data_IF_542874822441
#
_entry.id   IF_542874822441
#
_cell.length_a   1.000
_cell.length_b   1.000
_cell.length_c   1.000
_cell.angle_alpha   90.00
_cell.angle_beta   90.00
_cell.angle_gamma   90.00
#
_symmetry.space_group_name_H-M   'P 1'
#
loop_
_entity.id
_entity.type
_entity.pdbx_description
1 polymer ?
#
# COMPACT_ATOMS: atom_id res chain seq x y z
N UNK A 1 -43.93 -3.83 -16.53
CA UNK A 1 -44.14 -3.05 -15.20
C UNK A 1 -43.33 -3.40 -14.12
N UNK A 2 -42.78 -4.89 -13.51
CA UNK A 2 -41.57 -5.04 -12.86
C UNK A 2 -40.29 -4.43 -13.14
N UNK A 3 -39.76 -4.86 -14.34
CA UNK A 3 -38.98 -4.23 -14.78
C UNK A 3 -38.40 -2.97 -14.79
N UNK A 4 -39.46 -1.96 -14.91
CA UNK A 4 -39.51 -0.42 -14.89
C UNK A 4 -39.45 0.45 -13.31
N UNK A 5 -40.05 -0.49 -12.25
CA UNK A 5 -40.47 -0.24 -11.00
C UNK A 5 -38.63 -0.30 -10.56
N UNK A 6 -38.07 -1.90 -11.11
CA UNK A 6 -36.63 -2.41 -10.64
C UNK A 6 -35.43 -1.14 -11.14
N UNK A 7 -35.33 -1.26 -12.51
CA UNK A 7 -34.55 0.21 -13.06
C UNK A 7 -35.15 1.51 -12.26
N UNK A 8 -36.25 1.90 -11.70
CA UNK A 8 -36.62 2.85 -11.31
C UNK A 8 -35.42 2.98 -10.18
N UNK A 9 -36.18 1.71 -9.04
CA UNK A 9 -35.14 1.50 -7.77
C UNK A 9 -33.57 1.55 -8.08
N UNK A 10 -33.24 0.81 -9.19
CA UNK A 10 -31.72 1.31 -8.98
C UNK A 10 -31.58 2.50 -9.40
N UNK A 11 -31.87 3.18 -10.31
CA UNK A 11 -31.91 4.87 -10.59
C UNK A 11 -31.69 5.63 -9.21
N UNK A 12 -32.91 5.16 -8.36
CA UNK A 12 -33.64 5.79 -6.76
C UNK A 12 -32.00 5.27 -6.24
N UNK A 13 -32.10 4.21 -5.98
CA UNK A 13 -30.44 3.66 -5.61
C UNK A 13 -29.31 4.12 -5.35
N UNK A 14 -29.15 4.46 -7.01
CA UNK A 14 -27.60 5.34 -7.42
C UNK A 14 -27.66 6.92 -6.83
N UNK A 15 -28.88 7.42 -7.91
CA UNK A 15 -29.00 8.85 -7.02
C UNK A 15 -29.18 9.44 -5.42
N UNK A 16 -29.19 7.89 -5.05
CA UNK A 16 -29.49 8.42 -3.08
C UNK A 16 -27.45 8.36 -3.12
N UNK A 17 -26.53 8.15 -3.77
CA UNK A 17 -25.42 7.97 -3.40
C UNK A 17 -24.35 9.37 -4.18
N UNK A 18 -25.52 10.30 -4.12
CA UNK A 18 -24.89 11.63 -3.65
C UNK A 18 -24.78 12.29 -2.64
N UNK A 19 -23.51 11.73 -2.49
CA UNK A 19 -22.71 12.07 -1.29
C UNK A 19 -22.62 14.01 -1.56
N UNK A 20 -23.34 14.19 0.02
CA UNK A 20 -23.16 15.74 0.16
C UNK A 20 -21.85 16.14 0.08
N UNK A 21 -20.86 16.25 -1.04
CA UNK A 21 -19.08 16.44 -1.04
C UNK A 21 -19.78 17.97 -0.27
N UNK A 22 -19.31 18.23 1.15
CA UNK A 22 -19.06 19.05 1.61
C UNK A 22 -17.89 19.73 1.21
N UNK A 23 -17.51 20.73 0.57
CA UNK A 23 -16.39 21.99 0.47
C UNK A 23 -16.03 22.19 1.51
N UNK A 24 -14.41 22.18 2.21
CA UNK A 24 -13.56 22.70 3.11
C UNK A 24 -12.25 23.27 2.71
N UNK A 25 -11.80 24.04 3.34
CA UNK A 25 -10.70 24.89 3.22
C UNK A 25 -9.73 24.52 4.75
N UNK A 26 -8.50 24.03 4.34
CA UNK A 26 -7.93 23.83 5.80
C UNK A 26 -7.53 25.29 6.05
N UNK A 27 -7.22 26.11 7.18
CA UNK A 27 -6.06 27.24 6.99
C UNK A 27 -5.56 26.97 8.32
N UNK A 28 -4.50 27.96 8.52
CA UNK A 28 -3.73 28.25 9.60
C UNK A 28 -3.02 29.40 9.30
N UNK A 29 -2.01 29.92 10.50
CA UNK A 29 -1.28 30.86 10.17
C UNK A 29 0.07 30.90 9.85
N UNK A 30 1.09 31.87 9.02
CA UNK A 30 1.74 31.88 8.10
C UNK A 30 2.93 30.87 8.85
N UNK A 31 3.11 31.73 9.76
CA UNK A 31 4.17 31.10 10.30
C UNK A 31 4.29 31.15 12.28
N UNK A 32 4.82 30.20 12.48
CA UNK A 32 4.84 30.25 14.01
C UNK A 32 6.71 30.30 14.24
N UNK A 33 6.97 30.96 15.71
CA UNK A 33 8.30 30.91 16.00
C UNK A 33 8.28 30.29 18.04
N UNK A 34 9.29 29.11 17.71
CA UNK A 34 9.79 28.61 18.88
C UNK A 34 10.69 28.82 19.18
N UNK A 35 10.99 28.67 20.83
CA UNK A 35 12.76 28.59 21.43
C UNK A 35 12.89 26.98 21.05
N UNK A 36 14.42 26.93 20.97
CA UNK A 36 15.40 25.46 21.36
C UNK A 36 14.81 24.74 22.77
N UNK A 37 14.30 23.68 22.92
CA UNK A 37 13.87 23.15 24.34
C UNK A 37 12.68 23.05 24.28
N UNK A 38 11.61 24.47 23.59
CA UNK A 38 10.29 24.65 24.24
C UNK A 38 9.28 23.31 23.32
N UNK A 39 8.09 23.36 24.21
CA UNK A 39 7.07 22.62 23.38
C UNK A 39 6.15 24.04 22.04
N UNK A 40 6.08 23.44 21.16
CA UNK A 40 5.21 24.20 20.23
C UNK A 40 3.73 23.99 19.63
N UNK A 41 3.18 24.48 19.31
CA UNK A 41 1.47 24.05 18.87
C UNK A 41 1.17 25.12 17.35
N UNK A 42 1.53 24.02 16.79
CA UNK A 42 1.03 24.48 15.19
C UNK A 42 -0.48 24.11 14.93
N UNK A 43 -0.96 25.66 14.59
CA UNK A 43 -2.57 25.29 14.81
C UNK A 43 -2.88 24.90 13.15
N UNK A 44 -4.29 24.21 13.32
CA UNK A 44 -4.19 24.32 11.79
C UNK A 44 -6.21 23.51 11.91
N UNK A 45 -6.71 24.61 11.15
CA UNK A 45 -8.22 24.00 11.70
C UNK A 45 -9.14 24.38 9.74
N UNK A 46 -10.32 23.65 9.80
CA UNK A 46 -11.17 23.94 8.68
C UNK A 46 -11.99 24.97 8.40
N UNK A 47 -12.60 25.52 7.21
CA UNK A 47 -13.25 26.56 7.05
C UNK A 47 -14.04 26.17 6.19
N UNK A 48 -15.82 26.28 6.37
CA UNK A 48 -16.18 26.59 7.37
C UNK A 48 -15.76 25.15 8.74
N UNK A 49 -16.51 25.71 9.77
CA UNK A 49 -16.42 24.79 11.15
C UNK A 49 -17.42 23.96 11.10
N UNK A 50 -16.89 22.30 10.78
CA UNK A 50 -17.46 21.16 10.90
C UNK A 50 -16.87 20.04 11.42
N UNK A 51 -17.02 19.04 12.15
CA UNK A 51 -16.72 17.88 12.88
C UNK A 51 -15.46 17.03 11.51
N UNK A 52 -14.58 16.98 11.94
CA UNK A 52 -13.17 15.92 11.36
C UNK A 52 -12.66 14.91 12.29
N UNK A 53 -13.66 14.48 12.91
CA UNK A 53 -13.53 13.28 13.41
C UNK A 53 -12.82 12.04 12.98
N UNK A 54 -13.71 11.94 11.71
CA UNK A 54 -13.79 11.23 10.81
C UNK A 54 -13.10 10.95 9.51
N UNK A 55 -12.44 11.88 9.54
CA UNK A 55 -11.14 12.77 8.79
C UNK A 55 -10.15 12.05 8.39
N UNK A 56 -8.89 11.92 7.71
CA UNK A 56 -7.55 11.71 7.67
C UNK A 56 -6.98 12.98 7.83
N UNK A 57 -6.51 13.19 9.11
CA UNK A 57 -5.62 14.43 9.20
C UNK A 57 -3.65 14.44 9.43
N UNK A 58 -3.13 14.62 8.61
CA UNK A 58 -1.90 14.19 8.02
C UNK A 58 -1.03 15.69 8.03
N UNK A 59 0.23 15.44 9.01
CA UNK A 59 0.57 16.64 9.55
C UNK A 59 2.45 15.62 8.41
N UNK A 60 2.66 16.73 7.31
CA UNK A 60 4.09 16.09 6.80
C UNK A 60 4.73 17.22 6.72
N UNK A 61 5.92 17.36 6.27
CA UNK A 61 7.57 18.11 5.70
C UNK A 61 7.31 18.26 4.56
N UNK A 62 8.36 18.64 3.19
CA UNK A 62 8.42 18.33 2.31
C UNK A 62 7.78 16.81 1.44
N UNK A 63 8.25 16.00 1.91
CA UNK A 63 7.54 14.59 1.60
C UNK A 63 6.38 14.22 2.61
N UNK A 64 5.63 13.73 1.58
CA UNK A 64 4.18 13.39 2.09
C UNK A 64 4.57 11.77 2.87
N UNK A 65 5.52 10.77 3.05
CA UNK A 65 5.91 9.68 3.86
C UNK A 65 7.39 9.92 4.22
N UNK A 66 8.28 9.55 5.22
CA UNK A 66 7.39 9.16 6.61
C UNK A 66 6.84 10.53 6.62
N UNK A 67 5.73 10.62 7.67
CA UNK A 67 5.16 11.49 8.17
C UNK A 67 5.57 12.30 9.39
N UNK A 68 4.92 13.31 9.83
CA UNK A 68 5.28 13.96 11.18
C UNK A 68 3.98 13.23 11.92
N UNK A 69 3.24 13.54 11.69
CA UNK A 69 1.63 12.88 12.19
C UNK A 69 1.09 12.58 11.96
N UNK A 70 0.31 11.36 11.80
CA UNK A 70 -1.28 10.70 11.27
C UNK A 70 -2.03 10.49 12.44
N UNK A 71 -2.89 11.05 11.93
CA UNK A 71 -4.84 10.80 12.91
C UNK A 71 -5.65 9.79 11.61
N UNK A 72 -5.97 8.77 12.08
CA UNK A 72 -6.82 8.25 11.11
C UNK A 72 -7.65 7.02 11.37
N UNK A 73 -8.96 6.91 11.36
CA UNK A 73 -10.04 6.14 11.83
C UNK A 73 -9.71 6.14 13.32
N UNK A 74 -9.82 7.98 13.73
CA UNK A 74 -10.45 8.05 15.20
C UNK A 74 -9.03 7.77 15.91
N UNK A 75 -7.56 7.97 15.45
CA UNK A 75 -6.60 7.23 16.40
C UNK A 75 -5.46 8.35 15.78
N UNK A 76 -4.87 8.28 16.72
CA UNK A 76 -3.07 8.78 16.11
C UNK A 76 -2.43 7.57 15.47
N UNK A 77 -1.61 7.08 14.36
CA UNK A 77 -0.66 6.43 13.96
C UNK A 77 0.73 6.45 13.49
N UNK A 78 0.88 5.54 14.23
CA UNK A 78 3.04 6.10 14.33
C UNK A 78 3.74 5.03 13.46
N UNK A 79 2.59 4.30 12.72
CA UNK A 79 3.70 3.14 11.64
C UNK A 79 5.13 3.75 10.90
N UNK A 80 4.60 4.86 10.43
CA UNK A 80 5.61 5.26 8.95
C UNK A 80 5.73 6.74 9.32
N UNK A 81 6.40 7.03 11.04
CA UNK A 81 6.55 8.11 11.36
C UNK A 81 7.79 8.81 11.40
N UNK A 82 7.74 9.98 11.03
CA UNK A 82 9.65 10.40 10.67
C UNK A 82 9.71 10.45 12.22
N UNK A 83 11.37 9.42 12.51
CA UNK A 83 12.06 8.98 13.39
C UNK A 83 12.54 10.03 14.36
N UNK A 84 12.63 11.39 13.84
CA UNK A 84 12.95 12.50 14.40
C UNK A 84 11.60 12.95 15.75
N UNK A 85 10.86 12.96 14.88
CA UNK A 85 9.24 13.24 16.00
C UNK A 85 8.79 12.02 16.70
N UNK A 86 9.14 10.94 16.68
CA UNK A 86 8.74 9.74 17.67
C UNK A 86 8.64 9.83 19.31
N UNK A 87 7.12 9.95 19.58
CA UNK A 87 7.26 10.29 21.22
C UNK A 87 7.02 12.04 21.39
N UNK A 88 7.21 12.77 20.08
CA UNK A 88 7.36 14.17 20.37
C UNK A 88 5.87 15.04 19.91
N UNK A 89 5.37 13.87 19.40
CA UNK A 89 3.85 14.54 18.68
C UNK A 89 2.82 14.28 19.18
N UNK A 90 1.25 15.07 18.68
CA UNK A 90 0.54 14.80 19.35
C UNK A 90 -0.84 15.79 18.84
N UNK A 91 -1.68 15.27 17.90
CA UNK A 91 -2.72 15.75 17.62
C UNK A 91 -3.66 16.09 19.18
N UNK A 92 -4.06 17.34 18.85
CA UNK A 92 -4.58 18.33 20.25
C UNK A 92 -6.59 18.01 19.80
N UNK A 93 -6.99 16.85 19.95
CA UNK A 93 -8.47 16.27 19.66
C UNK A 93 -9.78 17.31 20.76
N UNK A 94 -9.41 18.35 21.85
CA UNK A 94 -10.47 19.05 22.29
C UNK A 94 -11.97 19.76 21.91
N UNK A 95 -11.26 19.96 20.75
CA UNK A 95 -12.20 20.81 19.32
C UNK A 95 -11.79 20.08 18.06
N UNK A 96 -11.84 18.94 18.08
CA UNK A 96 -12.16 18.08 16.88
C UNK A 96 -13.18 18.40 15.79
N UNK A 97 -14.31 18.12 16.88
CA UNK A 97 -15.72 17.98 16.25
C UNK A 97 -16.00 19.45 15.86
N UNK A 98 -15.30 20.58 16.05
CA UNK A 98 -15.29 22.29 15.43
C UNK A 98 -14.23 22.09 14.07
N UNK A 99 -13.95 21.21 13.86
CA UNK A 99 -12.55 21.32 12.96
C UNK A 99 -11.42 22.48 13.34
N UNK A 100 -11.22 21.99 14.79
CA UNK A 100 -10.34 22.56 15.51
C UNK A 100 -8.79 21.36 16.20
N UNK A 101 -7.65 21.37 15.45
CA UNK A 101 -7.33 20.23 15.66
C UNK A 101 -5.50 20.68 16.00
N UNK A 102 -4.72 21.30 16.52
CA UNK A 102 -3.65 22.11 16.26
C UNK A 102 -2.64 20.65 16.38
N UNK A 103 -1.69 20.52 15.73
CA UNK A 103 -0.60 19.56 16.11
C UNK A 103 0.78 19.98 17.28
N UNK A 104 0.80 19.24 18.41
CA UNK A 104 1.91 19.59 19.58
C UNK A 104 2.91 19.13 18.97
N UNK A 105 4.24 19.71 18.92
CA UNK A 105 5.88 19.10 19.11
C UNK A 105 6.10 19.74 19.94
N UNK A 106 6.67 18.42 20.95
CA UNK A 106 7.38 18.51 21.97
C UNK A 106 8.81 18.81 22.06
N UNK A 107 9.71 19.42 22.75
CA UNK A 107 11.12 19.66 22.80
C UNK A 107 11.96 20.24 21.51
N UNK A 108 11.82 21.23 21.07
CA UNK A 108 11.49 21.48 19.88
C UNK A 108 13.27 21.83 19.50
N UNK A 109 13.78 20.99 18.57
CA UNK A 109 15.02 20.93 18.02
C UNK A 109 15.64 21.99 17.10
N UNK A 110 16.79 22.41 16.86
CA UNK A 110 17.22 23.47 15.50
C UNK A 110 16.62 22.83 14.40
N UNK A 111 16.77 21.85 13.98
CA UNK A 111 16.67 20.31 12.88
C UNK A 111 14.61 20.78 12.66
N UNK A 112 13.69 21.11 13.34
CA UNK A 112 12.75 20.74 13.45
C UNK A 112 12.05 21.93 12.60
N UNK A 113 12.93 23.22 12.40
CA UNK A 113 12.42 24.56 11.83
C UNK A 113 12.38 24.08 10.31
N UNK A 114 11.43 24.73 9.86
CA UNK A 114 11.18 24.71 8.24
C UNK A 114 9.53 24.63 8.24
N UNK A 115 9.21 24.57 6.58
CA UNK A 115 7.72 23.99 6.27
C UNK A 115 7.35 22.87 6.63
N UNK A 116 6.40 23.47 7.51
CA UNK A 116 5.21 21.89 7.58
C UNK A 116 3.97 22.00 6.67
N UNK A 117 3.30 21.00 6.36
CA UNK A 117 1.65 20.97 5.80
C UNK A 117 0.56 20.33 6.84
N UNK A 118 -0.20 20.98 6.54
CA UNK A 118 -1.81 20.20 7.43
C UNK A 118 -2.85 19.79 6.43
N UNK A 119 -2.73 18.62 6.20
CA UNK A 119 -3.68 18.45 4.87
C UNK A 119 -4.78 17.42 5.61
N UNK A 120 -6.03 17.25 5.15
CA UNK A 120 -7.12 16.99 5.54
C UNK A 120 -7.89 16.18 4.35
N UNK A 121 -8.05 14.99 4.30
CA UNK A 121 -9.15 14.40 3.40
C UNK A 121 -10.27 13.86 4.08
N UNK A 122 -11.55 13.61 3.40
CA UNK A 122 -12.99 12.98 3.78
C UNK A 122 -13.02 11.86 2.72
N UNK A 123 -12.25 11.62 1.86
CA UNK A 123 -12.33 10.51 0.89
C UNK A 123 -13.15 11.52 -0.43
N UNK A 124 -13.83 12.01 -0.08
CA UNK A 124 -14.76 13.11 -1.06
C UNK A 124 -13.81 13.99 -1.55
N UNK A 125 -12.89 14.75 -0.50
CA UNK A 125 -12.53 16.37 -0.91
C UNK A 125 -11.20 16.35 0.41
N UNK A 126 -10.34 16.73 -0.77
CA UNK A 126 -8.78 16.58 -0.18
C UNK A 126 -8.66 18.41 0.24
N UNK A 127 -8.18 18.38 1.20
CA UNK A 127 -7.62 20.18 1.22
C UNK A 127 -6.27 20.23 2.26
N UNK A 128 -5.44 21.63 2.22
CA UNK A 128 -3.80 21.53 2.53
C UNK A 128 -3.72 22.89 3.09
N UNK A 129 -3.14 23.07 3.90
CA UNK A 129 -2.42 24.65 4.11
C UNK A 129 -1.09 24.43 4.46
N UNK A 130 -0.17 25.60 4.45
CA UNK A 130 1.06 24.98 4.90
C UNK A 130 1.82 26.87 5.54
N UNK A 131 2.79 26.48 7.15
CA UNK A 131 3.50 26.87 8.21
C UNK A 131 4.03 26.91 7.82
N UNK A 132 5.47 27.75 8.95
CA UNK A 132 6.77 28.15 8.78
C UNK A 132 7.16 27.86 9.82
N UNK A 133 7.74 26.90 10.21
CA UNK A 133 8.07 26.58 12.00
C UNK A 133 9.59 27.70 12.14
N UNK A 134 9.61 28.38 12.21
CA UNK A 134 10.96 29.42 12.70
C UNK A 134 11.96 28.73 14.28
N UNK A 135 12.53 28.22 14.46
CA UNK A 135 13.32 27.46 16.19
C UNK A 135 14.09 29.21 16.16
N UNK A 136 14.18 29.73 17.61
CA UNK A 136 15.32 30.72 17.76
C UNK A 136 16.22 29.89 19.14
N UNK A 137 17.59 30.01 18.94
CA UNK A 137 17.99 29.50 20.19
C UNK A 137 18.93 30.78 20.77
N UNK A 138 18.35 31.13 21.94
CA UNK A 138 19.15 32.26 22.83
C UNK A 138 20.73 31.63 22.56
N UNK A 139 21.60 32.82 22.39
CA UNK A 139 22.86 32.65 22.36
C UNK A 139 23.76 32.40 23.92
N UNK A 140 22.67 31.87 25.02
CA UNK A 140 23.64 31.79 26.18
C UNK A 140 22.99 30.28 26.62
N UNK A 141 23.76 29.06 26.16
CA UNK A 141 24.28 28.13 26.60
C UNK A 141 25.49 27.80 27.15
N UNK A 142 25.45 28.62 28.36
CA UNK A 142 26.61 27.72 29.21
C UNK A 142 26.59 26.79 29.57
N UNK A 143 27.82 25.84 29.15
CA UNK A 143 27.85 24.69 28.79
C UNK A 143 28.60 24.29 30.03
N UNK A 144 27.99 24.09 30.86
CA UNK A 144 28.90 23.31 32.44
C UNK A 144 29.16 21.44 32.25
N UNK A 145 30.13 22.25 31.96
CA UNK A 145 31.39 20.95 31.57
C UNK A 145 31.39 20.11 33.26
N UNK A 146 31.16 18.54 33.30
CA UNK A 146 31.12 18.72 34.82
C UNK A 146 32.54 18.08 34.62
N UNK A 147 33.21 18.64 36.05
CA UNK A 147 34.32 18.11 36.25
C UNK A 147 34.81 16.60 36.14
N UNK A 148 35.60 16.56 35.14
CA UNK A 148 35.95 14.58 35.07
C UNK A 148 37.27 14.35 35.74
N UNK A 149 36.78 13.41 36.86
CA UNK A 149 37.92 12.68 37.73
C UNK A 149 38.68 12.52 36.53
N UNK A 150 39.78 12.44 37.31
CA UNK A 150 41.25 11.62 36.60
C UNK A 150 41.23 10.03 36.38
N UNK A 151 40.91 9.72 35.29
CA UNK A 151 40.99 8.11 34.81
C UNK A 151 41.90 8.45 34.17
N UNK A 152 43.30 7.16 35.25
CA UNK A 152 44.30 6.74 33.98
C UNK A 152 44.34 6.02 32.97
N UNK A 153 45.69 7.14 32.12
CA UNK A 153 45.66 6.46 31.24
C UNK A 153 46.58 4.82 31.74
N UNK A 154 46.70 3.97 30.78
CA UNK A 154 47.78 3.21 30.77
C UNK A 154 47.80 3.11 29.12
N UNK A 155 49.21 3.23 28.60
CA UNK A 155 49.75 3.37 27.48
C UNK A 155 49.81 1.94 26.57
N UNK A 156 49.33 2.00 24.95
CA UNK A 156 50.22 1.77 24.14
C UNK A 156 49.30 2.09 22.89
N UNK A 157 49.90 3.02 22.05
CA UNK A 157 50.52 3.32 21.04
C UNK A 157 50.04 2.28 19.25
N UNK A 158 49.71 3.35 18.50
CA UNK A 158 50.46 3.84 17.92
C UNK A 158 50.10 4.92 17.09
N UNK A 159 50.84 5.60 16.62
CA UNK A 159 50.65 6.96 16.29
C UNK A 159 50.57 6.97 14.15
N UNK A 160 49.78 7.89 14.05
CA UNK A 160 49.19 8.01 13.04
C UNK A 160 48.80 9.43 12.59
N UNK A 161 48.81 10.34 13.86
CA UNK A 161 48.54 11.74 13.64
C UNK A 161 49.06 12.63 12.33
N UNK A 162 48.26 12.69 11.08
CA UNK A 162 48.46 14.01 10.35
C UNK A 162 47.92 14.27 9.13
N UNK A 163 46.59 14.03 9.15
CA UNK A 163 46.18 14.95 7.86
C UNK A 163 45.11 15.87 8.21
N UNK A 164 45.31 17.56 8.69
CA UNK A 164 45.21 18.44 7.79
C UNK A 164 46.19 19.14 6.67
N UNK A 165 46.47 19.05 5.63
CA UNK A 165 45.45 20.00 4.89
C UNK A 165 45.28 19.36 3.22
N UNK A 166 43.77 19.98 3.64
CA UNK A 166 43.02 19.87 1.97
C UNK A 166 42.07 18.68 1.85
N UNK A 167 41.41 18.13 3.64
CA UNK A 167 40.92 16.58 3.28
C UNK A 167 39.50 16.56 2.45
N UNK A 168 39.72 15.73 1.88
CA UNK A 168 38.57 15.30 0.68
C UNK A 168 37.91 14.17 1.04
N UNK A 169 37.93 13.75 2.35
CA UNK A 169 36.89 12.80 2.62
C UNK A 169 37.24 10.99 2.35
N UNK A 170 36.60 10.37 2.92
CA UNK A 170 36.55 8.63 2.84
C UNK A 170 36.07 8.16 1.81
N UNK A 171 36.28 7.26 1.32
CA UNK A 171 35.48 6.51 0.31
C UNK A 171 34.33 6.31 0.98
N UNK A 172 32.92 6.24 0.40
CA UNK A 172 31.62 5.86 1.10
C UNK A 172 31.58 4.84 1.38
N UNK A 173 31.24 4.15 2.04
CA UNK A 173 30.69 2.50 2.71
C UNK A 173 29.27 2.94 2.72
N UNK A 174 28.66 1.49 2.20
CA UNK A 174 27.52 1.12 1.89
C UNK A 174 26.70 -0.29 2.49
N UNK A 175 26.40 -0.20 3.78
CA UNK A 175 26.12 -1.29 4.92
C UNK A 175 24.52 -1.53 4.76
N UNK A 176 24.32 -2.41 5.06
CA UNK A 176 22.70 -3.32 5.10
C UNK A 176 22.30 -2.91 6.75
N UNK A 177 20.88 -2.08 7.06
CA UNK A 177 21.05 -1.57 8.65
C UNK A 177 19.91 -2.81 9.35
N UNK A 178 18.78 -3.04 8.21
CA UNK A 178 17.86 -3.81 8.52
C UNK A 178 17.63 -4.49 6.96
N UNK A 179 16.81 -5.83 6.70
CA UNK A 179 16.29 -6.03 5.76
C UNK A 179 15.32 -5.54 4.73
N UNK A 180 15.06 -3.99 4.79
CA UNK A 180 14.57 -3.44 3.67
C UNK A 180 15.40 -1.89 3.88
N UNK A 181 16.84 -1.82 4.40
CA UNK A 181 17.26 -0.46 4.89
C UNK A 181 18.46 -0.90 4.37
N UNK A 182 19.07 0.31 3.92
CA UNK A 182 20.92 0.66 3.34
C UNK A 182 21.63 1.83 3.72
N UNK A 183 22.51 1.74 4.78
CA UNK A 183 23.05 3.07 5.17
C UNK A 183 24.36 3.37 3.89
N UNK A 184 24.67 4.59 3.72
CA UNK A 184 25.57 4.93 3.15
C UNK A 184 26.62 5.91 3.96
N UNK A 185 27.62 5.99 4.70
CA UNK A 185 28.20 6.66 5.52
C UNK A 185 29.65 7.25 4.81
N UNK A 186 30.52 8.66 5.12
CA UNK A 186 31.77 8.97 4.64
C UNK A 186 32.21 10.13 5.71
N UNK A 187 33.26 9.83 6.15
CA UNK A 187 33.94 10.99 7.16
C UNK A 187 35.14 12.11 5.91
N UNK A 188 35.60 12.14 6.72
CA UNK A 188 37.07 13.32 6.74
C UNK A 188 36.80 14.36 5.90
N UNK A 189 35.56 15.02 5.66
CA UNK A 189 35.61 16.04 4.63
C UNK A 189 35.36 17.15 5.22
N UNK A 190 36.06 18.15 3.70
CA UNK A 190 36.16 19.66 4.14
C UNK A 190 35.78 20.08 2.26
N UNK A 191 34.92 21.16 2.44
CA UNK A 191 34.03 22.02 3.24
C UNK A 191 33.09 20.35 3.44
N UNK A 192 31.82 21.35 4.01
CA UNK A 192 30.96 20.36 3.92
C UNK A 192 30.08 19.54 2.79
N UNK A 193 30.15 18.48 3.26
CA UNK A 193 29.65 17.29 1.84
C UNK A 193 28.46 17.23 1.63
N UNK A 194 27.72 16.85 0.74
CA UNK A 194 26.65 16.41 0.43
C UNK A 194 26.63 15.09 -0.44
N UNK A 195 25.37 14.06 0.00
CA UNK A 195 25.45 13.12 -0.64
C UNK A 195 24.25 12.65 -1.60
N UNK A 196 24.23 12.11 -2.32
CA UNK A 196 23.39 11.60 -3.59
C UNK A 196 23.31 10.19 -3.97
N UNK A 197 22.20 9.62 -3.64
CA UNK A 197 22.31 8.46 -4.19
C UNK A 197 21.63 8.13 -5.53
N UNK A 198 22.35 7.15 -6.73
CA UNK A 198 21.91 6.79 -7.61
C UNK A 198 21.32 5.65 -8.24
N UNK A 199 20.79 5.24 -9.25
CA UNK A 199 20.23 3.85 -9.47
C UNK A 199 21.50 3.55 -11.01
N UNK A 200 20.99 2.36 -11.13
CA UNK A 200 21.53 2.17 -12.55
C UNK A 200 21.40 2.80 -13.96
N UNK A 201 20.72 3.66 -13.73
CA UNK A 201 20.17 4.53 -14.97
C UNK A 201 20.42 5.83 -14.64
N UNK A 202 21.60 6.32 -13.44
CA UNK A 202 22.00 7.40 -12.79
C UNK A 202 20.91 8.53 -12.73
N UNK A 203 19.59 8.11 -12.74
CA UNK A 203 18.73 8.93 -11.84
C UNK A 203 18.96 8.90 -10.03
N UNK A 204 18.70 10.27 -9.58
CA UNK A 204 19.09 10.39 -8.41
C UNK A 204 17.01 9.90 -7.52
N UNK A 205 18.23 8.63 -7.14
CA UNK A 205 17.19 8.23 -5.61
C UNK A 205 17.24 9.24 -4.65
N UNK A 206 16.10 9.60 -4.17
CA UNK A 206 15.36 10.52 -2.55
C UNK A 206 15.84 9.80 -1.20
N UNK A 207 16.88 10.18 -0.52
CA UNK A 207 17.11 9.83 0.58
C UNK A 207 16.50 9.97 1.72
N UNK A 208 16.06 8.97 2.60
CA UNK A 208 15.00 8.84 3.77
C UNK A 208 15.42 9.69 4.84
N UNK A 209 16.93 10.00 5.20
CA UNK A 209 17.51 10.50 6.36
C UNK A 209 19.22 10.83 5.53
N UNK A 210 19.53 12.08 6.18
CA UNK A 210 20.47 12.60 5.86
C UNK A 210 21.10 13.47 7.35
N UNK A 211 22.29 12.91 7.86
CA UNK A 211 22.96 13.50 8.65
C UNK A 211 24.04 13.81 8.60
N UNK A 212 24.41 14.86 9.23
CA UNK A 212 26.10 15.58 8.89
C UNK A 212 26.61 16.06 10.22
N UNK A 213 27.33 15.28 10.70
CA UNK A 213 28.18 15.34 11.99
C UNK A 213 29.42 16.22 12.15
N UNK A 214 29.92 16.52 12.46
CA UNK A 214 31.29 17.46 12.46
C UNK A 214 32.23 16.97 13.89
N UNK A 215 33.19 15.94 13.59
CA UNK A 215 34.17 15.13 14.60
C UNK A 215 34.71 16.35 15.38
N UNK A 216 35.47 16.07 16.48
CA UNK A 216 36.73 16.88 16.96
C UNK A 216 37.53 17.94 16.73
N UNK A 217 38.17 16.90 15.27
CA UNK A 217 39.28 17.43 14.40
C UNK A 217 38.09 18.62 13.50
N UNK A 218 36.70 18.55 13.78
CA UNK A 218 36.51 19.71 12.89
C UNK A 218 36.10 19.35 11.33
N UNK A 219 36.28 17.80 10.52
CA UNK A 219 35.72 17.64 9.58
C UNK A 219 34.33 17.00 9.91
N UNK A 220 34.04 16.89 8.62
CA UNK A 220 32.52 16.13 8.07
C UNK A 220 32.44 14.86 8.13
N UNK A 221 31.81 14.13 8.58
CA UNK A 221 31.19 12.86 8.16
C UNK A 221 29.74 12.90 8.24
N UNK A 222 28.93 12.10 7.05
CA UNK A 222 27.52 12.14 6.46
C UNK A 222 27.55 10.91 6.28
N UNK A 223 25.91 10.66 7.07
CA UNK A 223 25.31 9.80 6.72
C UNK A 223 24.24 9.56 5.98
N UNK A 224 23.62 8.93 5.32
CA UNK A 224 22.69 8.73 4.48
C UNK A 224 22.06 7.48 4.47
N UNK A 225 20.31 6.83 4.55
CA UNK A 225 19.49 5.96 4.59
C UNK A 225 18.19 5.85 3.62
N UNK A 226 18.58 5.21 3.30
CA UNK A 226 17.15 5.05 1.97
C UNK A 226 17.16 3.08 1.99
N UNK A 227 15.73 3.35 1.96
CA UNK A 227 15.27 2.36 1.43
C UNK A 227 14.96 0.98 0.21
N UNK A 228 15.74 -0.29 0.46
CA UNK A 228 16.21 -1.08 -0.60
C UNK A 228 15.18 -0.66 -1.65
N UNK A 229 16.01 -0.09 -3.00
CA UNK A 229 15.24 -0.03 -3.77
C UNK A 229 15.26 -1.09 -5.18
N UNK A 230 14.12 -1.57 -5.81
CA UNK A 230 13.99 -2.18 -6.95
C UNK A 230 15.34 -2.73 -7.87
N UNK A 231 16.48 -1.70 -7.88
CA UNK A 231 17.18 -1.28 -8.70
C UNK A 231 18.69 -2.59 -8.61
N UNK A 232 19.25 -3.13 -9.64
CA UNK A 232 20.01 -4.00 -9.42
C UNK A 232 21.23 -3.43 -8.95
N UNK A 233 21.86 -2.35 -9.49
CA UNK A 233 23.03 -1.50 -9.13
C UNK A 233 22.49 -0.47 -8.25
N UNK A 234 23.44 0.12 -7.20
CA UNK A 234 23.01 1.79 -6.79
C UNK A 234 24.72 1.92 -6.51
N UNK A 235 24.83 3.28 -6.46
CA UNK A 235 26.23 3.79 -6.10
C UNK A 235 25.65 5.17 -5.37
N UNK A 236 26.41 5.23 -4.07
CA UNK A 236 26.52 6.17 -3.55
C UNK A 236 27.68 7.06 -3.68
N UNK A 237 27.18 8.60 -3.86
CA UNK A 237 28.35 9.67 -4.65
C UNK A 237 28.05 10.62 -3.16
N UNK A 238 29.04 10.73 -2.46
CA UNK A 238 29.92 11.87 -1.66
C UNK A 238 30.43 12.94 -2.26
N UNK A 239 30.37 14.45 -2.69
CA UNK A 239 30.52 15.13 -3.15
C UNK A 239 30.74 16.57 -2.18
N UNK A 240 31.89 17.43 -2.94
CA UNK A 240 31.64 19.03 -1.62
C UNK A 240 31.49 19.62 -2.86
N UNK A 241 31.31 21.28 -2.53
CA UNK A 241 30.64 22.55 -2.87
C UNK A 241 32.35 22.73 -4.24
N UNK A 242 33.62 22.07 -3.77
CA UNK A 242 34.43 22.12 -5.00
C UNK A 242 34.85 21.08 -5.79
N UNK A 243 33.30 20.59 -6.34
CA UNK A 243 33.49 19.78 -6.67
C UNK A 243 34.37 18.33 -6.64
N UNK A 244 34.90 17.75 -5.49
CA UNK A 244 35.22 16.56 -5.23
C UNK A 244 34.45 15.72 -4.78
N UNK A 245 34.30 14.42 -5.18
CA UNK A 245 33.95 13.69 -4.89
C UNK A 245 34.20 12.10 -4.94
N UNK A 246 33.78 11.41 -4.27
CA UNK A 246 33.95 9.63 -4.14
C UNK A 246 32.92 9.47 -3.80
N UNK A 247 32.69 7.92 -4.74
CA UNK A 247 31.85 7.08 -5.10
C UNK A 247 32.08 5.33 -4.94
N UNK A 248 30.69 4.81 -3.99
CA UNK A 248 30.96 3.41 -4.18
C UNK A 248 29.60 3.06 -4.81
N UNK A 249 29.69 1.55 -5.41
CA UNK A 249 28.57 0.87 -6.18
C UNK A 249 28.23 -0.37 -5.42
N UNK A 250 26.76 -0.96 -5.18
CA UNK A 250 26.87 -2.10 -4.63
C UNK A 250 25.72 -2.81 -5.19
N UNK A 251 26.18 -3.77 -5.75
CA UNK A 251 25.00 -4.83 -6.40
C UNK A 251 24.46 -5.40 -5.42
N UNK A 252 22.37 -5.07 -5.63
CA UNK A 252 21.40 -5.80 -4.62
C UNK A 252 20.91 -6.98 -5.58
N UNK A 253 20.87 -8.35 -4.77
CA UNK A 253 20.20 -9.20 -5.45
C UNK A 253 18.66 -9.02 -5.33
N UNK A 254 18.44 -9.31 -6.93
CA UNK A 254 16.87 -9.18 -6.92
C UNK A 254 16.22 -10.25 -5.79
N UNK A 255 15.01 -9.52 -5.09
CA UNK A 255 14.22 -10.45 -4.35
C UNK A 255 13.58 -10.87 -5.82
N UNK A 256 13.52 -12.43 -5.51
CA UNK A 256 12.90 -13.38 -6.69
C UNK A 256 11.68 -12.88 -6.42
N UNK A 257 10.90 -12.15 -7.84
CA UNK A 257 10.08 -11.95 -7.84
C UNK A 257 8.63 -12.98 -7.51
N UNK A 258 7.75 -12.89 -7.41
CA UNK A 258 6.61 -13.89 -6.90
C UNK A 258 5.94 -14.19 -8.55
N UNK A 259 6.66 -15.17 -9.21
CA UNK A 259 5.75 -15.38 -10.71
C UNK A 259 4.35 -15.86 -10.32
N UNK A 260 3.64 -15.46 -11.07
CA UNK A 260 1.98 -16.00 -11.25
C UNK A 260 1.44 -14.99 -10.05
N UNK A 261 0.75 -14.32 -10.48
CA UNK A 261 -1.00 -13.70 -10.25
C UNK A 261 -1.60 -13.23 -11.28
N UNK A 262 -1.17 -13.52 -12.42
CA UNK A 262 -1.95 -12.75 -13.91
C UNK A 262 -3.12 -13.50 -14.33
N UNK A 263 -3.04 -14.65 -14.60
CA UNK A 263 -3.16 -15.99 -15.17
C UNK A 263 -4.37 -16.49 -14.49
N UNK A 264 -4.62 -16.50 -13.43
CA UNK A 264 -5.75 -17.08 -12.73
C UNK A 264 -7.30 -16.57 -12.81
N UNK A 265 -7.33 -15.56 -12.57
CA UNK A 265 -8.16 -14.82 -12.52
C UNK A 265 -9.04 -14.20 -14.10
N UNK A 266 -8.20 -13.86 -14.92
CA UNK A 266 -9.03 -13.86 -16.29
C UNK A 266 -9.88 -15.26 -16.56
N UNK A 267 -9.26 -16.34 -16.58
CA UNK A 267 -9.74 -17.76 -16.53
C UNK A 267 -11.27 -17.63 -16.40
N UNK A 268 -11.50 -17.66 -14.96
CA UNK A 268 -12.43 -17.84 -14.17
C UNK A 268 -13.84 -16.70 -14.63
N UNK A 269 -13.32 -15.54 -15.32
CA UNK A 269 -14.20 -14.35 -15.59
C UNK A 269 -14.90 -15.03 -17.21
N UNK A 270 -14.30 -15.60 -17.80
CA UNK A 270 -14.77 -16.14 -19.25
C UNK A 270 -15.52 -17.49 -19.28
N UNK A 271 -14.98 -18.27 -18.30
CA UNK A 271 -15.28 -19.85 -18.32
C UNK A 271 -16.57 -19.88 -18.02
N UNK A 272 -16.94 -19.06 -16.72
CA UNK A 272 -18.24 -19.21 -16.17
C UNK A 272 -19.61 -18.73 -16.82
N UNK A 273 -18.94 -17.54 -17.72
CA UNK A 273 -20.47 -17.67 -18.07
C UNK A 273 -20.26 -18.29 -19.20
N UNK A 274 -19.69 -18.41 -19.91
CA UNK A 274 -19.75 -19.14 -21.31
C UNK A 274 -19.90 -20.75 -20.91
N UNK A 275 -19.76 -21.23 -19.73
CA UNK A 275 -20.78 -22.61 -18.79
C UNK A 275 -22.02 -22.01 -18.93
N UNK A 276 -22.60 -21.63 -18.04
CA UNK A 276 -23.78 -21.37 -18.07
C UNK A 276 -24.41 -21.15 -18.99
N UNK A 277 -24.00 -20.46 -20.21
CA UNK A 277 -24.57 -20.49 -21.88
C UNK A 277 -24.87 -21.68 -22.41
N UNK A 278 -23.93 -22.36 -22.29
CA UNK A 278 -23.79 -23.91 -22.81
C UNK A 278 -24.87 -24.90 -22.35
N UNK A 279 -24.82 -24.79 -20.92
CA UNK A 279 -25.58 -25.39 -20.10
C UNK A 279 -27.08 -25.06 -20.70
N UNK A 280 -27.48 -23.82 -20.57
CA UNK A 280 -28.50 -23.02 -20.79
C UNK A 280 -29.10 -23.20 -21.99
N UNK A 281 -28.34 -23.69 -23.08
CA UNK A 281 -28.46 -24.12 -24.96
C UNK A 281 -28.97 -25.69 -25.12
N UNK A 282 -27.50 -26.23 -24.00
CA UNK A 282 -28.38 -27.97 -23.92
C UNK A 282 -29.74 -28.04 -23.52
N UNK A 283 -29.81 -27.50 -21.95
CA UNK A 283 -31.18 -27.27 -22.03
C UNK A 283 -32.17 -27.09 -22.63
N UNK A 284 -32.64 -25.41 -23.46
CA UNK A 284 -33.29 -25.65 -24.35
C UNK A 284 -33.52 -26.70 -25.63
N UNK A 285 -32.02 -27.13 -26.31
CA UNK A 285 -32.04 -28.24 -27.27
C UNK A 285 -32.92 -29.68 -26.49
N UNK A 286 -32.70 -30.13 -25.10
CA UNK A 286 -33.33 -31.10 -24.75
C UNK A 286 -35.04 -30.59 -24.28
N UNK A 287 -35.49 -29.59 -24.41
CA UNK A 287 -36.78 -29.36 -24.02
C UNK A 287 -37.09 -29.05 -25.61
N UNK A 288 -36.97 -28.70 -26.55
CA UNK A 288 -37.21 -28.68 -27.71
C UNK A 288 -37.21 -29.94 -28.51
N UNK A 289 -36.51 -30.85 -28.54
CA UNK A 289 -36.12 -32.65 -28.52
C UNK A 289 -37.31 -33.11 -28.02
N UNK A 290 -37.65 -32.79 -26.31
CA UNK A 290 -38.88 -33.75 -25.67
C UNK A 290 -39.90 -32.91 -26.41
N UNK A 291 -40.39 -31.46 -27.06
CA UNK A 291 -41.68 -31.00 -27.28
C UNK A 291 -41.71 -32.06 -28.77
N UNK A 292 -40.62 -31.91 -29.77
CA UNK A 292 -40.96 -32.88 -30.88
C UNK A 292 -41.06 -34.59 -30.67
N UNK A 293 -40.33 -35.27 -29.78
CA UNK A 293 -41.21 -36.72 -29.47
C UNK A 293 -42.38 -36.21 -28.80
N UNK A 294 -43.15 -35.73 -28.00
CA UNK A 294 -44.52 -35.71 -28.36
C UNK A 294 -44.85 -35.50 -28.96
N UNK A 295 -44.92 -34.75 -30.22
CA UNK A 295 -45.40 -35.04 -31.35
C UNK A 295 -45.21 -36.08 -32.51
N UNK A 296 -44.02 -36.37 -31.82
CA UNK A 296 -43.77 -37.96 -32.93
C UNK A 296 -44.97 -39.16 -31.93
N UNK A 297 -44.96 -39.39 -31.10
CA UNK A 297 -45.67 -39.60 -30.04
C UNK A 297 -47.06 -39.79 -30.24
N UNK A 298 -47.43 -38.22 -30.28
CA UNK A 298 -48.92 -37.75 -30.72
C UNK A 298 -49.49 -38.82 -32.10
N UNK A 299 -48.18 -38.53 -32.96
CA UNK A 299 -48.76 -39.22 -34.18
C UNK A 299 -48.44 -40.51 -34.65
N UNK A 300 -47.84 -40.95 -33.74
CA UNK A 300 -47.92 -42.98 -33.30
C UNK A 300 -49.06 -43.27 -32.76
N UNK A 301 -49.10 -42.48 -31.78
CA UNK A 301 -50.80 -43.54 -31.04
C UNK A 301 -51.76 -43.08 -32.20
N UNK A 302 -51.93 -41.34 -32.79
CA UNK A 302 -52.86 -41.33 -34.22
C UNK A 302 -53.00 -42.65 -35.18
N UNK A 303 -51.55 -43.15 -35.36
CA UNK A 303 -51.65 -44.57 -36.49
C UNK A 303 -51.95 -45.68 -35.87
N UNK A 304 -51.72 -45.71 -34.62
CA UNK A 304 -52.42 -46.63 -33.73
C UNK A 304 -53.43 -47.10 -33.27
N UNK A 305 -54.48 -45.82 -33.61
CA UNK A 305 -55.62 -45.70 -33.44
C UNK A 305 -56.56 -45.81 -34.80
N UNK A 306 -55.74 -45.33 -35.51
CA UNK A 306 -56.46 -45.74 -37.07
C UNK A 306 -56.34 -47.28 -37.18
N UNK A 307 -55.19 -48.35 -37.35
CA UNK A 307 -55.08 -49.66 -37.12
C UNK A 307 -56.24 -50.31 -36.34
N UNK A 308 -56.91 -49.63 -35.14
CA UNK A 308 -57.57 -50.81 -34.29
C UNK A 308 -58.87 -50.78 -35.46
N UNK A 309 -59.26 -49.46 -35.66
CA UNK A 309 -60.84 -49.25 -36.17
C UNK A 309 -61.27 -50.54 -37.22
N UNK A 310 -60.04 -51.40 -37.83
CA UNK A 310 -60.09 -51.78 -39.24
C UNK A 310 -60.47 -53.27 -39.28
N UNK A 311 -60.52 -53.98 -38.05
CA UNK A 311 -60.11 -55.44 -37.77
C UNK A 311 -61.90 -55.83 -36.80
N UNK A 312 -62.64 -55.94 -37.28
CA UNK A 312 -63.81 -55.96 -36.59
C UNK A 312 -64.94 -57.47 -37.27
N UNK A 313 -64.77 -58.73 -36.36
CA UNK A 313 -65.28 -59.92 -36.73
C UNK A 313 -64.55 -61.08 -36.96
N UNK A 314 -65.01 -62.27 -36.82
CA UNK A 314 -64.93 -62.38 -35.34
C UNK A 314 -64.79 -63.60 -35.20
N UNK A 315 -64.52 -64.61 -33.87
CA UNK A 315 -63.51 -65.30 -33.71
C UNK A 315 -64.04 -67.23 -33.94
N UNK A 316 -63.72 -68.45 -34.09
CA UNK A 316 -63.87 -69.60 -34.44
C UNK A 316 -62.81 -70.40 -33.64
N UNK A 317 -64.07 -71.22 -32.73
CA UNK A 317 -63.27 -72.01 -31.30
C UNK A 317 -62.55 -73.27 -32.17
N UNK A 318 -61.40 -73.24 -31.86
CA UNK A 318 -61.19 -75.09 -31.36
C UNK A 318 -60.79 -75.67 -30.36
N UNK A 319 -61.26 -76.21 -29.52
CA UNK A 319 -60.71 -76.76 -28.09
C UNK A 319 -60.26 -78.00 -28.00
N UNK A 320 -59.03 -78.15 -27.33
CA UNK A 320 -58.01 -78.87 -26.85
C UNK A 320 -57.40 -79.14 -25.67
N UNK A 321 -57.86 -79.77 -24.72
CA UNK A 321 -56.97 -80.32 -23.76
C UNK A 321 -55.93 -81.37 -24.11
N UNK A 322 -54.38 -80.79 -23.36
CA UNK A 322 -53.84 -82.03 -22.67
C UNK A 322 -52.78 -81.66 -21.92
N UNK A 323 -52.33 -82.47 -20.86
CA UNK A 323 -51.40 -82.46 -19.90
C UNK A 323 -50.41 -83.21 -19.13
N UNK A 324 -49.22 -83.13 -19.46
CA UNK A 324 -48.23 -84.35 -18.59
C UNK A 324 -46.98 -84.03 -19.31
N UNK A 325 -45.56 -83.80 -19.02
CA UNK A 325 -44.53 -84.51 -18.22
C UNK A 325 -43.56 -85.14 -18.69
N UNK A 326 -42.92 -84.77 -18.76
CA UNK A 326 -40.80 -85.39 -18.85
C UNK A 326 -40.94 -86.92 -19.12
N UNK A 327 -39.61 -87.15 -20.22
CA UNK A 327 -38.16 -86.60 -19.29
C UNK A 327 -37.29 -86.75 -20.62
N UNK A 328 -36.09 -86.02 -19.64
CA UNK A 328 -34.77 -86.81 -20.48
C UNK A 328 -33.95 -87.78 -20.04
N UNK A 329 -33.24 -88.56 -20.79
CA UNK A 329 -31.73 -87.99 -20.28
C UNK A 329 -30.70 -88.51 -22.23
N UNK A 330 -29.83 -86.81 -22.37
CA UNK A 330 -28.37 -87.73 -22.89
C UNK A 330 -27.90 -88.46 -23.46
N UNK A 331 -27.45 -87.91 -24.31
CA UNK A 331 -25.43 -88.80 -24.94
C UNK A 331 -24.70 -87.90 -25.42
N UNK A 332 -23.45 -87.86 -25.23
CA UNK A 332 -22.31 -87.23 -26.14
C UNK A 332 -22.00 -88.07 -27.46
N UNK A 333 -20.72 -87.16 -27.59
CA UNK A 333 -19.32 -87.81 -28.65
C UNK A 333 -20.32 -87.48 -30.51
N UNK A 334 -19.34 -87.23 -30.79
CA UNK A 334 -17.63 -86.71 -31.35
C UNK A 334 -17.14 -85.42 -31.53
#
# INVERSE_FOLDING_TARGET
>A
MAHIILIGLCIFLTQYKESLSIRFKVTSVPSVVAAFGSDVVLPCRLTPEMNVEKMEIRWFKPMYQPYVHLYINGKDDYLIQMPQFTNRTELIKENITRGVFPLMIRNITVQDSGKYYCFVDSGDHESRTTIELNVTAPFHLKIRIPREAPVKQKSQEQRSESKKDGAVGTRPNISKVNNDTLLCESCDWLPKPYLTWTDNEGKQIMSSVERVLRDEKSLYCITSIINLPSTSNITCTVSNSLNQSKEFSMQIREKGQPQTCRDLYSRYIIFWPCLAVTLGCICLLLKSHREHQKEYDALLGSLCKSCNNNWTHPAEKVNGNLCAEDPVPIIQSQ
#
